data_IF_477885243202
#
_entry.id   IF_477885243202
#
_cell.length_a   1.000
_cell.length_b   1.000
_cell.length_c   1.000
_cell.angle_alpha   90.00
_cell.angle_beta   90.00
_cell.angle_gamma   90.00
#
_symmetry.space_group_name_H-M   'P 1'
#
loop_
_entity.id
_entity.type
_entity.pdbx_description
1 polymer ?
#
# COMPACT_ATOMS: atom_id res chain seq x y z
N UNK A 1 64.41 32.47 17.82
CA UNK A 1 64.09 33.14 16.55
C UNK A 1 63.63 31.69 16.15
N UNK A 2 62.24 31.79 15.57
CA UNK A 2 61.39 32.18 14.63
C UNK A 2 61.92 31.75 13.55
N UNK A 3 60.61 30.82 12.71
CA UNK A 3 60.70 30.90 11.47
C UNK A 3 59.12 29.45 11.12
N UNK A 4 58.72 30.00 11.24
CA UNK A 4 56.65 28.99 11.22
C UNK A 4 57.17 28.07 9.90
N UNK A 5 56.75 26.70 10.03
CA UNK A 5 56.35 26.10 8.81
C UNK A 5 54.98 25.63 9.02
N UNK A 6 53.54 26.24 8.67
CA UNK A 6 52.72 26.33 8.69
C UNK A 6 52.73 25.51 6.79
N UNK A 7 51.91 23.89 7.48
CA UNK A 7 51.34 23.24 5.80
C UNK A 7 49.46 22.69 6.36
N UNK A 8 48.74 23.28 5.90
CA UNK A 8 47.93 22.35 6.39
C UNK A 8 47.14 21.49 5.39
N UNK A 9 46.81 20.30 5.62
CA UNK A 9 46.51 19.15 4.65
C UNK A 9 44.92 19.73 4.13
N UNK A 10 45.20 20.30 3.08
CA UNK A 10 43.67 19.79 1.87
C UNK A 10 43.36 18.38 1.92
N UNK A 11 41.35 18.55 2.03
CA UNK A 11 40.64 17.63 1.91
C UNK A 11 39.28 17.87 2.15
N UNK A 12 39.08 19.32 2.37
CA UNK A 12 36.93 19.36 2.85
C UNK A 12 37.07 20.14 1.27
N UNK A 13 37.28 18.90 0.01
CA UNK A 13 36.07 19.11 -0.91
C UNK A 13 34.74 18.58 -0.70
N UNK A 14 34.25 20.00 -0.42
CA UNK A 14 32.66 19.82 0.00
C UNK A 14 32.26 19.67 -1.23
N UNK A 15 31.46 18.14 -1.17
CA UNK A 15 30.82 17.83 -2.59
C UNK A 15 29.56 18.55 -2.26
N UNK A 16 29.15 19.34 -2.85
CA UNK A 16 27.68 19.87 -2.82
C UNK A 16 27.16 18.80 -3.79
N UNK A 17 26.08 18.00 -3.45
CA UNK A 17 25.30 17.16 -3.78
C UNK A 17 24.01 18.21 -3.92
N UNK A 18 23.64 18.83 -4.94
CA UNK A 18 22.59 19.41 -5.90
C UNK A 18 21.47 18.06 -5.92
N UNK A 19 20.43 17.52 -4.24
CA UNK A 19 19.45 17.00 -4.90
C UNK A 19 18.22 17.81 -5.80
N UNK A 20 18.14 17.02 -7.08
CA UNK A 20 16.78 17.76 -7.62
C UNK A 20 16.19 16.96 -7.42
N UNK A 21 15.23 17.20 -6.57
CA UNK A 21 13.66 16.59 -6.19
C UNK A 21 12.80 16.83 -7.13
N UNK A 22 12.79 16.60 -8.69
CA UNK A 22 11.22 16.72 -9.71
C UNK A 22 10.47 16.48 -8.51
N UNK A 23 9.24 17.49 -8.62
CA UNK A 23 8.51 17.04 -7.73
C UNK A 23 7.32 16.33 -9.09
N UNK A 24 6.67 14.81 -9.12
CA UNK A 24 6.17 14.63 -9.97
C UNK A 24 4.98 14.60 -9.47
N UNK A 25 4.11 15.87 -10.77
CA UNK A 25 2.28 16.21 -10.33
C UNK A 25 2.24 15.27 -11.16
N UNK A 26 1.76 14.12 -10.51
CA UNK A 26 0.42 12.80 -11.23
C UNK A 26 -0.84 14.17 -10.79
N UNK A 27 -1.06 14.27 -12.15
CA UNK A 27 -2.99 14.59 -11.86
C UNK A 27 -3.51 13.17 -11.69
N UNK A 28 -4.57 13.25 -10.77
CA UNK A 28 -5.45 12.05 -10.22
C UNK A 28 -5.78 11.41 -11.49
N UNK A 29 -6.06 10.31 -12.05
CA UNK A 29 -6.43 9.89 -12.69
C UNK A 29 -7.87 9.84 -12.33
N UNK A 30 -8.80 10.42 -13.90
CA UNK A 30 -10.11 10.43 -13.48
C UNK A 30 -10.76 9.16 -12.77
N UNK A 31 -11.70 9.42 -11.53
CA UNK A 31 -12.75 8.18 -11.40
C UNK A 31 -13.55 7.80 -12.23
N UNK A 32 -13.09 6.08 -12.66
CA UNK A 32 -14.40 6.15 -13.53
C UNK A 32 -15.62 6.10 -13.60
N UNK A 33 -16.52 6.38 -14.07
CA UNK A 33 -17.65 6.76 -14.15
C UNK A 33 -18.52 4.75 -13.79
N UNK A 34 -19.36 4.84 -12.67
CA UNK A 34 -20.22 3.42 -12.32
C UNK A 34 -20.98 2.77 -13.64
N UNK A 35 -20.76 1.90 -14.15
CA UNK A 35 -21.59 1.27 -15.30
C UNK A 35 -21.01 1.04 -16.21
N UNK A 36 -19.29 1.44 -16.37
CA UNK A 36 -18.59 1.81 -17.45
C UNK A 36 -17.31 0.40 -17.42
N UNK A 37 -16.62 0.01 -18.38
CA UNK A 37 -15.67 -1.37 -18.37
C UNK A 37 -14.67 -0.81 -17.32
N UNK A 38 -14.12 0.25 -17.33
CA UNK A 38 -12.97 0.84 -16.64
C UNK A 38 -13.73 0.95 -15.34
N UNK A 39 -14.73 1.07 -14.52
CA UNK A 39 -15.23 0.72 -13.54
C UNK A 39 -14.95 -0.66 -12.73
N UNK A 40 -15.46 -1.44 -13.51
CA UNK A 40 -15.77 -2.86 -13.07
C UNK A 40 -14.14 -3.33 -12.98
N UNK A 41 -12.97 -2.73 -13.48
CA UNK A 41 -11.85 -3.32 -13.58
C UNK A 41 -11.28 -2.79 -12.52
N UNK A 42 -11.58 -1.92 -11.58
CA UNK A 42 -11.27 -0.96 -10.57
C UNK A 42 -12.06 -1.21 -9.41
N UNK A 43 -13.56 -1.76 -9.41
CA UNK A 43 -14.27 -1.81 -8.42
C UNK A 43 -15.03 -3.11 -8.61
N UNK A 44 -15.41 -3.92 -7.17
CA UNK A 44 -15.48 -4.56 -7.33
C UNK A 44 -17.42 -4.95 -7.56
N UNK A 45 -17.79 -5.55 -8.36
CA UNK A 45 -19.12 -5.85 -8.59
C UNK A 45 -20.19 -6.54 -7.07
N UNK A 46 -19.42 -7.18 -6.54
CA UNK A 46 -20.13 -7.96 -5.22
C UNK A 46 -18.98 -8.04 -4.46
N UNK A 47 -19.13 -7.51 -3.58
CA UNK A 47 -18.16 -7.48 -2.23
C UNK A 47 -18.65 -8.04 -1.12
N UNK A 48 -18.92 -9.25 -0.47
CA UNK A 48 -19.86 -9.36 0.88
C UNK A 48 -18.46 -9.31 1.98
N UNK A 49 -19.28 -8.76 3.10
CA UNK A 49 -18.36 -8.33 4.26
C UNK A 49 -17.56 -9.67 4.72
N UNK A 50 -16.62 -9.32 5.46
CA UNK A 50 -16.22 -10.48 6.21
C UNK A 50 -17.07 -10.81 7.35
N UNK A 51 -17.22 -12.27 7.62
CA UNK A 51 -17.86 -12.82 8.83
C UNK A 51 -17.07 -12.82 10.05
N UNK A 52 -17.55 -12.26 11.29
CA UNK A 52 -16.86 -12.52 12.28
C UNK A 52 -17.47 -12.87 13.33
N UNK A 53 -16.55 -13.51 14.54
CA UNK A 53 -16.98 -14.48 15.44
C UNK A 53 -17.59 -13.09 16.02
N UNK A 54 -19.27 -13.52 17.05
CA UNK A 54 -19.41 -12.59 18.31
C UNK A 54 -18.08 -11.98 19.48
N UNK A 55 -17.48 -12.91 19.49
CA UNK A 55 -16.58 -12.78 20.51
C UNK A 55 -15.45 -11.16 19.67
N UNK A 56 -14.99 -11.70 18.38
CA UNK A 56 -14.13 -11.09 17.67
C UNK A 56 -14.89 -9.56 17.70
N UNK A 57 -16.07 -9.87 17.48
CA UNK A 57 -16.70 -8.35 17.46
C UNK A 57 -17.08 -7.69 18.52
N UNK A 58 -17.35 -8.09 19.78
CA UNK A 58 -17.21 -7.65 20.91
C UNK A 58 -15.72 -7.19 21.66
N UNK A 59 -15.12 -7.54 21.00
CA UNK A 59 -13.50 -6.48 21.13
C UNK A 59 -13.12 -5.44 20.42
N UNK A 60 -14.02 -4.80 19.92
CA UNK A 60 -14.28 -3.81 18.82
C UNK A 60 -12.61 -3.82 18.05
N UNK A 61 -12.01 -4.34 17.85
CA UNK A 61 -11.02 -4.18 17.29
C UNK A 61 -10.77 -3.62 15.87
N UNK A 62 -9.96 -2.48 15.58
CA UNK A 62 -9.99 -2.06 14.46
C UNK A 62 -8.39 -2.16 13.92
N UNK A 63 -8.08 -2.30 12.74
CA UNK A 63 -6.97 -1.58 12.21
C UNK A 63 -6.75 -2.10 10.40
N UNK A 64 -5.98 -1.17 9.62
CA UNK A 64 -5.64 -1.15 8.13
C UNK A 64 -5.20 -2.15 7.88
N UNK A 65 -4.85 -2.81 6.81
CA UNK A 65 -4.48 -3.32 6.43
C UNK A 65 -4.33 -3.47 4.93
N UNK A 66 -3.47 -4.31 4.15
CA UNK A 66 -3.31 -4.17 2.70
C UNK A 66 -3.44 -5.71 2.01
N UNK A 67 -4.36 -5.87 0.89
CA UNK A 67 -4.02 -7.07 1.09
C UNK A 67 -3.98 -6.63 -0.88
N UNK A 68 -3.39 -7.63 -1.94
CA UNK A 68 -3.36 -8.15 -3.40
C UNK A 68 -3.99 -9.22 -3.54
N UNK A 69 -5.19 -8.99 -4.42
CA UNK A 69 -5.82 -10.12 -4.97
C UNK A 69 -5.66 -10.41 -6.70
N UNK A 70 -5.38 -11.35 -6.39
CA UNK A 70 -5.02 -11.89 -8.19
C UNK A 70 -6.90 -12.63 -8.52
N UNK A 71 -7.41 -11.70 -9.29
CA UNK A 71 -8.30 -11.93 -10.24
C UNK A 71 -8.14 -12.81 -11.76
N UNK A 72 -8.87 -13.61 -11.66
CA UNK A 72 -8.83 -14.63 -12.84
C UNK A 72 -9.88 -13.98 -13.97
N UNK A 73 -9.67 -14.04 -15.10
CA UNK A 73 -10.18 -13.38 -16.88
C UNK A 73 -12.08 -13.60 -16.19
N UNK A 74 -12.72 -14.36 -15.59
CA UNK A 74 -14.00 -14.57 -15.20
C UNK A 74 -14.41 -13.83 -14.05
N UNK A 75 -13.88 -12.55 -13.82
CA UNK A 75 -14.28 -11.94 -12.69
C UNK A 75 -13.47 -12.29 -11.26
N UNK A 76 -13.35 -13.74 -10.86
CA UNK A 76 -12.85 -14.38 -9.45
C UNK A 76 -11.52 -14.50 -8.98
N UNK A 77 -11.66 -14.51 -7.85
CA UNK A 77 -10.11 -13.87 -6.57
C UNK A 77 -9.89 -15.39 -7.25
N UNK A 78 -8.51 -15.50 -7.41
CA UNK A 78 -7.66 -16.99 -7.71
C UNK A 78 -6.96 -16.91 -6.15
N UNK A 79 -6.41 -16.12 -5.48
CA UNK A 79 -5.59 -16.02 -4.84
C UNK A 79 -5.78 -14.44 -3.63
N UNK A 80 -5.21 -14.84 -2.46
CA UNK A 80 -5.50 -13.27 -1.61
C UNK A 80 -3.73 -13.46 -1.01
N UNK A 81 -2.82 -12.30 -1.12
CA UNK A 81 -2.02 -12.13 -0.19
C UNK A 81 -1.70 -11.10 0.98
N UNK A 82 -1.76 -11.17 2.01
CA UNK A 82 -1.82 -10.23 3.10
C UNK A 82 -0.06 -9.29 2.96
N UNK A 83 -0.25 -8.23 1.98
CA UNK A 83 0.79 -7.33 2.02
C UNK A 83 1.45 -6.84 3.47
N UNK A 84 -0.31 -6.28 4.09
CA UNK A 84 0.19 -5.42 5.41
C UNK A 84 -0.82 -6.13 6.28
N UNK A 85 -0.62 -6.44 7.46
CA UNK A 85 -1.71 -6.64 8.34
C UNK A 85 -2.45 -5.92 9.17
N UNK A 86 -3.84 -5.62 9.06
CA UNK A 86 -4.38 -4.92 10.31
C UNK A 86 -3.85 -4.81 11.66
N UNK A 87 -3.21 -5.70 12.12
CA UNK A 87 -2.22 -5.86 13.71
C UNK A 87 -2.66 -6.46 13.80
N UNK A 88 -4.08 -7.55 13.76
CA UNK A 88 -4.98 -8.34 14.05
C UNK A 88 -5.27 -9.76 13.16
N UNK A 89 -5.07 -10.59 13.91
CA UNK A 89 -5.16 -12.04 13.01
C UNK A 89 -6.52 -12.36 13.27
N UNK A 90 -7.22 -12.37 13.91
CA UNK A 90 -8.82 -12.03 14.22
C UNK A 90 -9.38 -11.35 13.11
N UNK A 91 -9.05 -9.51 12.80
CA UNK A 91 -9.21 -9.43 11.33
C UNK A 91 -9.01 -9.79 9.83
N UNK A 92 -7.62 -10.02 9.62
CA UNK A 92 -6.65 -10.35 8.47
C UNK A 92 -7.37 -11.82 8.40
N UNK A 93 -7.38 -13.10 8.45
CA UNK A 93 -8.08 -14.09 8.37
C UNK A 93 -9.43 -14.29 7.72
N UNK A 94 -10.35 -13.83 8.83
CA UNK A 94 -11.85 -13.41 7.71
C UNK A 94 -12.12 -12.31 6.67
N UNK A 95 -10.94 -11.39 7.08
CA UNK A 95 -11.08 -10.58 5.30
C UNK A 95 -10.34 -11.23 4.59
N UNK A 96 -9.22 -11.64 4.51
CA UNK A 96 -9.16 -12.66 3.22
C UNK A 96 -9.72 -13.83 2.90
N UNK A 97 -10.37 -14.41 3.87
CA UNK A 97 -11.51 -15.52 3.21
C UNK A 97 -12.87 -14.29 2.67
N UNK A 98 -12.90 -13.39 3.30
CA UNK A 98 -14.25 -12.29 2.27
C UNK A 98 -13.50 -12.55 0.60
N UNK A 99 -12.31 -11.75 0.95
CA UNK A 99 -11.51 -10.96 -0.51
C UNK A 99 -12.08 -12.25 -1.62
N UNK A 100 -11.86 -13.59 -1.16
CA UNK A 100 -11.94 -14.81 -1.95
C UNK A 100 -13.07 -15.05 -2.82
N UNK A 101 -14.41 -14.34 -2.40
CA UNK A 101 -15.89 -14.10 -2.20
C UNK A 101 -16.38 -12.94 -3.35
N UNK A 102 -15.18 -12.11 -3.37
CA UNK A 102 -15.20 -11.11 -4.60
C UNK A 102 -15.51 -10.91 -5.52
N UNK A 103 -16.01 -10.42 -6.56
CA UNK A 103 -16.52 -10.26 -8.60
C UNK A 103 -15.99 -9.47 -8.63
N UNK A 104 -15.22 -9.43 -9.73
CA UNK A 104 -14.93 -8.05 -10.15
C UNK A 104 -15.54 -7.76 -11.96
#
# INVERSE_FOLDING_TARGET
>A
MVARKTSLPSHLAVVALLLNVAAITAAPNPTPARGTLEYAKTHALYAPAPVLSPEVRARHLSGTGLFALQIRPDGTVSHVEIIQSTGHQELDAPSAAAFTKWRF
#
